data_IF_086449345134
#
_entry.id   IF_086449345134
#
_cell.length_a   1.000
_cell.length_b   1.000
_cell.length_c   1.000
_cell.angle_alpha   90.00
_cell.angle_beta   90.00
_cell.angle_gamma   90.00
#
_symmetry.space_group_name_H-M   'P 1'
#
loop_
_entity.id
_entity.type
_entity.pdbx_description
1 polymer ?
#
# COMPACT_ATOMS: atom_id res chain seq x y z
N UNK A 1 14.72 13.61 10.16
CA UNK A 1 14.78 12.92 8.50
C UNK A 1 13.97 14.01 7.99
N UNK A 2 15.24 14.64 6.70
CA UNK A 2 14.66 15.42 5.37
C UNK A 2 13.29 14.91 4.48
N UNK A 3 12.61 15.78 4.20
CA UNK A 3 11.56 14.94 3.20
C UNK A 3 12.18 14.34 1.90
N UNK A 4 13.17 14.58 1.21
CA UNK A 4 13.79 13.97 0.15
C UNK A 4 14.22 12.54 0.90
N UNK A 5 15.08 12.46 1.80
CA UNK A 5 15.30 10.79 2.80
C UNK A 5 13.57 10.09 2.62
N UNK A 6 12.70 10.93 3.23
CA UNK A 6 11.26 10.44 3.26
C UNK A 6 10.55 9.51 1.95
N UNK A 7 11.29 10.41 1.44
CA UNK A 7 10.33 10.63 -0.70
C UNK A 7 11.40 8.94 -0.40
N UNK A 8 12.30 8.85 -0.81
CA UNK A 8 12.92 7.92 -0.54
C UNK A 8 12.49 6.79 -0.23
N UNK A 9 12.10 6.60 1.05
CA UNK A 9 11.65 5.67 1.51
C UNK A 9 10.12 5.01 1.14
N UNK A 10 9.51 5.98 0.52
CA UNK A 10 7.95 5.69 0.07
C UNK A 10 8.43 5.01 -0.96
N UNK A 11 9.21 5.51 -2.54
CA UNK A 11 9.67 4.86 -3.58
C UNK A 11 10.32 3.72 -3.29
N UNK A 12 11.01 3.20 -2.00
CA UNK A 12 11.51 2.10 -1.73
C UNK A 12 10.78 1.50 -0.96
N UNK A 13 9.71 1.30 -0.29
CA UNK A 13 8.03 0.81 -0.28
C UNK A 13 7.76 0.36 -1.68
N UNK A 14 7.34 1.08 -2.62
CA UNK A 14 6.63 1.14 -3.54
C UNK A 14 7.10 0.28 -4.59
N UNK A 15 8.59 0.32 -4.43
CA UNK A 15 9.35 -1.09 -5.43
C UNK A 15 9.24 -2.49 -4.79
N UNK A 16 9.41 -2.68 -3.53
CA UNK A 16 8.73 -3.67 -2.76
C UNK A 16 7.26 -4.16 -2.77
N UNK A 17 6.36 -3.26 -3.22
CA UNK A 17 4.93 -3.94 -3.47
C UNK A 17 4.54 -4.01 -4.46
N UNK A 18 5.10 -3.12 -5.48
CA UNK A 18 5.02 -3.59 -7.07
C UNK A 18 5.62 -5.05 -7.10
N UNK A 19 6.57 -6.01 -6.62
CA UNK A 19 6.87 -7.08 -7.18
C UNK A 19 6.33 -7.81 -5.77
N UNK A 20 5.45 -7.51 -5.05
CA UNK A 20 4.74 -8.36 -3.68
C UNK A 20 3.61 -8.86 -4.65
N UNK A 21 2.88 -7.67 -5.79
CA UNK A 21 1.68 -8.19 -6.54
C UNK A 21 2.23 -9.76 -6.89
N UNK A 22 3.26 -9.87 -7.42
CA UNK A 22 3.55 -11.28 -8.32
C UNK A 22 3.04 -12.21 -7.02
N UNK A 23 3.69 -12.42 -5.83
CA UNK A 23 3.99 -12.73 -4.68
C UNK A 23 2.78 -13.31 -4.43
N UNK A 24 1.61 -12.33 -4.24
CA UNK A 24 0.55 -12.41 -4.25
C UNK A 24 -0.30 -13.57 -5.07
N UNK A 25 -0.09 -13.10 -5.93
CA UNK A 25 -1.10 -13.79 -6.64
C UNK A 25 -0.08 -15.08 -7.02
N UNK A 26 0.58 -15.54 -7.23
CA UNK A 26 1.32 -16.97 -7.31
C UNK A 26 0.57 -17.68 -5.78
N UNK A 27 0.77 -16.90 -5.02
CA UNK A 27 0.56 -17.79 -3.08
C UNK A 27 -0.81 -18.21 -3.48
N UNK A 28 -1.83 -17.38 -4.31
CA UNK A 28 -3.20 -18.36 -4.55
C UNK A 28 -3.40 -19.63 -5.07
N UNK A 29 -2.03 -20.02 -5.83
CA UNK A 29 -2.25 -21.44 -6.74
C UNK A 29 -2.27 -22.10 -5.42
N UNK A 30 -1.01 -22.31 -4.28
CA UNK A 30 -1.08 -22.96 -2.92
C UNK A 30 -1.93 -22.74 -2.05
N UNK A 31 -3.00 -21.40 -1.42
CA UNK A 31 -3.35 -21.17 -0.58
C UNK A 31 -4.96 -20.36 -0.73
N UNK A 32 -5.48 -20.26 -0.13
CA UNK A 32 -6.80 -19.36 -0.06
C UNK A 32 -6.78 -17.95 0.17
N UNK A 33 -7.01 -17.02 0.17
CA UNK A 33 -6.97 -15.17 0.60
C UNK A 33 -6.42 -15.27 1.74
N UNK A 34 -7.45 -15.66 2.71
CA UNK A 34 -7.32 -15.57 4.31
C UNK A 34 -6.17 -16.57 4.54
N UNK A 35 -6.28 -17.56 4.25
CA UNK A 35 -4.64 -18.16 5.00
C UNK A 35 -3.52 -17.03 4.66
N UNK A 36 -3.37 -16.79 3.49
CA UNK A 36 -2.27 -16.20 2.65
C UNK A 36 -2.09 -14.49 3.67
N UNK A 37 -3.27 -14.24 3.99
CA UNK A 37 -2.86 -13.14 4.59
C UNK A 37 -2.90 -13.41 6.15
N UNK A 38 -3.36 -14.08 6.85
CA UNK A 38 -2.86 -14.46 8.35
C UNK A 38 -1.67 -14.67 8.27
N UNK A 39 -0.68 -15.39 7.60
CA UNK A 39 0.62 -15.83 7.52
C UNK A 39 1.05 -15.13 7.48
N UNK A 40 1.31 -13.99 6.53
CA UNK A 40 2.33 -12.67 5.74
C UNK A 40 1.89 -11.54 6.80
N UNK A 41 0.97 -11.53 7.74
CA UNK A 41 1.01 -10.12 8.60
C UNK A 41 1.16 -10.98 10.19
N UNK A 42 0.35 -12.49 10.42
CA UNK A 42 1.51 -12.53 11.75
C UNK A 42 3.27 -12.87 11.47
N UNK A 43 3.59 -13.12 10.55
CA UNK A 43 5.04 -12.90 10.00
C UNK A 43 5.57 -11.57 10.58
N UNK A 44 5.21 -10.77 9.46
CA UNK A 44 5.60 -9.61 9.36
C UNK A 44 5.28 -8.68 11.06
N UNK A 45 4.07 -8.83 11.48
CA UNK A 45 4.33 -8.40 12.81
C UNK A 45 4.92 -9.11 13.97
N UNK A 46 5.18 -10.21 13.93
CA UNK A 46 6.37 -10.92 14.78
C UNK A 46 7.35 -10.72 14.28
N UNK A 47 7.86 -10.07 13.03
CA UNK A 47 9.69 -9.60 12.43
C UNK A 47 9.69 -8.18 13.46
N UNK A 48 8.21 -7.35 13.46
CA UNK A 48 8.52 -5.64 13.76
C UNK A 48 8.56 -5.76 15.13
N UNK A 49 7.70 -7.03 16.12
CA UNK A 49 6.81 -6.46 17.18
C UNK A 49 8.35 -6.05 18.45
N UNK A 50 9.13 -6.56 18.30
CA UNK A 50 10.72 -6.26 19.36
C UNK A 50 11.17 -4.94 19.10
N UNK A 51 11.40 -4.77 17.97
CA UNK A 51 11.66 -3.03 17.76
C UNK A 51 10.45 -2.31 17.84
N UNK A 52 9.07 -2.48 17.58
CA UNK A 52 7.89 -1.54 17.97
C UNK A 52 7.77 -2.05 19.58
N UNK A 53 7.90 -3.01 20.44
CA UNK A 53 8.29 -2.85 21.91
C UNK A 53 8.95 -1.89 22.41
N UNK A 54 10.21 -1.76 21.62
CA UNK A 54 11.51 -0.66 22.63
C UNK A 54 11.36 0.63 21.92
N UNK A 55 9.99 0.89 20.77
CA UNK A 55 10.16 1.89 20.72
C UNK A 55 8.94 2.79 21.68
N UNK A 56 7.64 1.62 21.66
CA UNK A 56 7.35 2.11 22.93
C UNK A 56 6.95 2.15 24.34
N UNK A 57 8.32 1.20 24.81
CA UNK A 57 8.87 1.21 26.13
C UNK A 57 9.71 2.57 26.29
N UNK A 58 10.74 3.50 25.06
CA UNK A 58 11.37 4.49 24.87
C UNK A 58 10.07 5.44 25.21
N UNK A 59 9.32 5.38 24.63
CA UNK A 59 8.22 6.98 24.73
C UNK A 59 7.52 6.97 25.90
N UNK A 60 8.18 6.03 27.33
CA UNK A 60 7.42 6.08 28.36
C UNK A 60 6.15 7.00 29.52
N UNK A 61 5.26 6.54 28.36
CA UNK A 61 4.15 7.29 27.87
C UNK A 61 2.93 6.15 27.77
N UNK A 62 1.76 6.13 28.03
CA UNK A 62 0.60 4.89 27.96
C UNK A 62 0.17 5.68 26.71
N UNK A 63 -0.51 4.45 25.72
CA UNK A 63 -1.24 4.97 24.54
C UNK A 63 -2.44 5.63 24.90
N UNK A 64 -2.76 7.10 24.91
CA UNK A 64 -4.33 7.39 24.98
C UNK A 64 -5.45 6.81 24.45
N UNK A 65 -6.65 6.94 24.41
CA UNK A 65 -7.83 6.78 23.99
C UNK A 65 -7.98 6.98 22.52
N UNK A 66 -7.31 8.53 22.34
CA UNK A 66 -7.32 8.94 21.01
C UNK A 66 -6.34 8.08 19.96
N UNK A 67 -5.61 7.92 20.69
CA UNK A 67 -4.21 6.90 20.05
C UNK A 67 -4.67 5.64 19.40
N UNK A 68 -5.63 5.18 20.57
CA UNK A 68 -5.95 3.27 20.39
C UNK A 68 -6.88 3.62 19.17
N UNK A 69 -8.40 5.04 19.51
CA UNK A 69 -9.35 4.76 18.34
C UNK A 69 -8.75 5.01 17.22
N UNK A 70 -7.39 5.93 16.70
CA UNK A 70 -6.86 5.62 15.51
C UNK A 70 -6.01 4.19 15.07
N UNK A 71 -5.11 4.08 16.09
CA UNK A 71 -5.19 2.46 15.71
C UNK A 71 -6.08 1.36 15.21
N UNK A 72 -7.14 1.36 15.99
CA UNK A 72 -7.98 0.61 15.56
C UNK A 72 -8.55 0.66 14.38
N UNK A 73 -9.08 2.43 14.21
CA UNK A 73 -9.12 2.80 12.53
C UNK A 73 -8.04 1.90 11.43
N UNK A 74 -7.43 1.92 11.96
CA UNK A 74 -6.52 2.00 10.86
C UNK A 74 -5.93 0.32 10.78
N UNK A 75 -6.28 -0.57 11.63
CA UNK A 75 -6.24 -2.20 11.78
C UNK A 75 -7.70 -2.22 11.04
N UNK A 76 -8.72 -1.95 11.04
CA UNK A 76 -9.95 -2.28 10.44
C UNK A 76 -9.71 -1.82 9.06
N UNK A 77 -9.14 -0.39 8.62
CA UNK A 77 -8.66 -0.63 7.24
C UNK A 77 -7.64 -0.91 6.34
N UNK A 78 -6.85 -1.72 7.35
CA UNK A 78 -5.77 -2.37 6.82
C UNK A 78 -6.39 -3.66 6.94
N UNK A 79 -7.31 -4.56 7.43
CA UNK A 79 -7.46 -5.63 7.05
C UNK A 79 -8.83 -5.70 5.87
N UNK A 80 -9.58 -4.41 6.02
CA UNK A 80 -10.39 -4.45 4.93
C UNK A 80 -9.92 -4.69 3.45
N UNK A 81 -8.54 -3.32 3.51
CA UNK A 81 -7.95 -3.14 1.83
C UNK A 81 -7.22 -4.65 1.73
N UNK A 82 -6.10 -5.28 2.63
CA UNK A 82 -5.62 -6.33 2.19
C UNK A 82 -6.71 -7.57 2.03
N UNK A 83 -7.94 -7.67 2.52
CA UNK A 83 -8.83 -9.39 2.21
C UNK A 83 -9.50 -8.66 0.98
N UNK A 84 -10.07 -7.61 0.14
CA UNK A 84 -10.71 -7.44 -0.85
C UNK A 84 -9.63 -7.01 -1.71
N UNK A 85 -8.26 -6.87 -1.74
CA UNK A 85 -7.34 -7.04 -2.67
C UNK A 85 -6.94 -8.06 -2.87
N UNK A 86 -6.01 -8.59 -1.92
CA UNK A 86 -6.21 -10.34 -2.44
C UNK A 86 -7.67 -11.01 -2.35
N UNK A 87 -8.64 -10.97 -2.18
CA UNK A 87 -9.94 -11.80 -2.98
C UNK A 87 -9.83 -11.51 -4.41
N UNK A 88 -9.71 -9.82 -4.54
CA UNK A 88 -9.55 -9.57 -6.04
C UNK A 88 -8.97 -10.50 -6.88
N UNK A 89 -7.32 -10.52 -6.38
CA UNK A 89 -6.24 -10.84 -7.26
C UNK A 89 -6.56 -12.45 -7.41
N UNK A 90 -7.55 -12.79 -7.14
CA UNK A 90 -7.55 -14.27 -7.66
C UNK A 90 -8.38 -14.44 -8.82
N UNK A 91 -9.07 -13.48 -9.59
CA UNK A 91 -9.48 -13.37 -10.70
C UNK A 91 -8.99 -12.31 -11.37
N UNK A 92 -8.24 -11.53 -10.95
CA UNK A 92 -7.30 -10.19 -12.29
C UNK A 92 -6.13 -10.51 -11.99
N UNK A 93 -5.42 -10.17 -13.16
CA UNK A 93 -4.50 -9.92 -13.37
C UNK A 93 -3.30 -8.96 -12.25
N UNK A 94 -2.07 -9.39 -12.23
CA UNK A 94 -1.05 -8.55 -11.34
C UNK A 94 -0.89 -7.05 -11.92
N UNK A 95 -1.16 -6.77 -13.11
CA UNK A 95 -1.01 -5.44 -13.85
C UNK A 95 -2.24 -4.97 -13.54
N UNK A 96 -3.58 -5.61 -13.46
CA UNK A 96 -4.96 -4.96 -13.38
C UNK A 96 -4.95 -4.50 -11.80
N UNK A 97 -4.62 -5.66 -11.09
CA UNK A 97 -4.65 -5.38 -9.58
C UNK A 97 -3.37 -4.06 -8.99
N UNK A 98 -2.63 -4.04 -9.65
CA UNK A 98 -1.59 -2.76 -9.74
C UNK A 98 -2.34 -1.58 -10.20
N UNK A 99 -2.66 -1.30 -11.30
CA UNK A 99 -3.77 -0.43 -11.64
C UNK A 99 -4.96 -0.16 -10.80
N UNK A 100 -5.62 -1.27 -10.34
CA UNK A 100 -7.23 -0.77 -9.62
C UNK A 100 -6.51 -0.53 -8.23
N UNK A 101 -5.92 -0.96 -7.59
CA UNK A 101 -5.08 -0.65 -5.94
C UNK A 101 -4.56 0.65 -6.34
N UNK A 102 -3.68 1.47 -7.76
CA UNK A 102 -3.22 2.55 -7.18
C UNK A 102 -4.36 3.74 -7.75
N UNK A 103 -5.97 3.20 -7.86
CA UNK A 103 -6.79 4.19 -7.37
C UNK A 103 -7.35 5.03 -6.50
N UNK A 104 -6.31 4.47 -5.54
CA UNK A 104 -6.36 5.33 -4.21
C UNK A 104 -5.59 6.79 -4.38
N UNK A 105 -4.84 7.25 -5.23
CA UNK A 105 -4.02 8.44 -5.84
C UNK A 105 -5.37 9.20 -5.75
N UNK A 106 -6.54 8.67 -6.20
CA UNK A 106 -7.99 9.34 -6.45
C UNK A 106 -8.65 9.99 -5.49
N UNK A 107 -8.65 9.13 -4.79
CA UNK A 107 -9.79 8.55 -3.39
C UNK A 107 -9.26 9.60 -2.23
N UNK A 108 -7.73 9.45 -2.29
CA UNK A 108 -6.93 10.13 -0.75
C UNK A 108 -6.93 11.76 -1.25
N UNK A 109 -6.67 12.53 -1.97
CA UNK A 109 -7.21 13.85 -2.29
C UNK A 109 -8.59 14.17 -2.10
N UNK A 110 -9.53 13.58 -2.75
CA UNK A 110 -10.98 13.71 -2.74
C UNK A 110 -11.59 13.38 -0.93
N UNK A 111 -11.12 12.45 -0.32
CA UNK A 111 -11.60 12.67 1.37
C UNK A 111 -11.02 13.46 2.14
N UNK A 112 -9.59 14.09 1.79
CA UNK A 112 -9.03 15.19 2.52
C UNK A 112 -10.10 16.15 1.96
N UNK A 113 -10.52 16.49 1.10
CA UNK A 113 -11.41 17.36 0.59
C UNK A 113 -12.62 17.46 1.29
N UNK A 114 -13.44 16.29 0.99
CA UNK A 114 -14.82 16.56 0.86
C UNK A 114 -15.13 16.00 2.82
N UNK A 115 -14.54 15.17 3.18
CA UNK A 115 -14.61 14.20 4.80
C UNK A 115 -13.59 15.60 5.58
N UNK A 116 -12.42 15.72 5.52
CA UNK A 116 -11.56 16.41 6.49
C UNK A 116 -11.57 17.94 6.09
N UNK A 117 -12.36 18.30 4.80
CA UNK A 117 -12.46 20.07 4.50
C UNK A 117 -11.25 20.31 4.37
N UNK A 118 -9.77 19.36 3.94
CA UNK A 118 -8.52 20.15 3.90
C UNK A 118 -8.30 20.04 2.53
N UNK A 119 -7.61 20.84 1.95
CA UNK A 119 -7.25 21.48 0.63
C UNK A 119 -6.26 20.73 0.49
N UNK A 120 -5.26 19.71 -0.27
CA UNK A 120 -4.02 19.57 -0.58
C UNK A 120 -3.61 20.62 -1.32
N UNK A 121 -2.48 20.75 -1.64
CA UNK A 121 -1.62 21.49 -2.16
C UNK A 121 -2.06 21.61 -3.77
N UNK A 122 -1.93 22.72 -4.65
CA UNK A 122 -2.58 22.73 -5.79
C UNK A 122 -1.84 22.02 -7.12
N UNK A 123 -0.56 21.74 -6.59
CA UNK A 123 0.04 20.63 -7.72
C UNK A 123 -0.49 19.39 -7.49
N UNK A 124 -1.21 18.77 -6.83
CA UNK A 124 -1.95 17.63 -6.30
C UNK A 124 -2.65 17.11 -7.46
N UNK A 125 -3.64 18.57 -7.70
CA UNK A 125 -5.09 18.35 -8.73
C UNK A 125 -4.68 18.25 -10.04
N UNK A 126 -3.15 18.72 -10.57
CA UNK A 126 -2.01 18.19 -11.78
C UNK A 126 -1.63 17.00 -11.69
N UNK A 127 -1.08 16.52 -10.64
CA UNK A 127 -0.29 15.01 -10.51
C UNK A 127 -0.91 13.66 -10.48
N UNK A 128 -2.63 14.49 -9.99
CA UNK A 128 -3.39 13.05 -9.49
C UNK A 128 -3.86 13.05 -11.05
N UNK A 129 -4.59 13.42 -11.81
CA UNK A 129 -5.09 12.69 -13.35
C UNK A 129 -3.71 12.57 -13.87
N UNK A 130 -3.17 13.06 -13.93
CA UNK A 130 -1.58 12.39 -15.01
C UNK A 130 -1.21 11.09 -14.58
N UNK A 131 -1.06 10.92 -13.14
CA UNK A 131 -0.77 9.39 -12.15
C UNK A 131 -1.73 8.60 -12.83
N UNK A 132 -3.10 8.82 -12.71
CA UNK A 132 -4.37 7.93 -13.12
C UNK A 132 -4.19 7.59 -14.89
N UNK A 133 -4.08 8.79 -15.74
CA UNK A 133 -4.00 8.59 -17.30
C UNK A 133 -2.80 7.73 -16.84
N UNK A 134 -1.49 7.28 -16.74
CA UNK A 134 -0.18 7.04 -16.25
C UNK A 134 -0.75 5.47 -15.87
N UNK A 135 -1.68 5.09 -14.73
CA UNK A 135 -1.88 3.69 -14.69
C UNK A 135 -2.67 3.14 -15.88
N UNK A 136 -3.90 3.77 -16.26
CA UNK A 136 -4.69 3.22 -17.26
C UNK A 136 -3.86 3.46 -18.39
N UNK A 137 -2.91 3.77 -18.98
CA UNK A 137 -2.16 3.36 -20.18
C UNK A 137 -1.15 2.50 -19.94
N UNK A 138 -0.53 2.05 -18.73
CA UNK A 138 -0.22 1.07 -18.38
C UNK A 138 -0.52 -0.59 -18.14
N UNK A 139 -1.72 -0.30 -18.21
CA UNK A 139 -2.86 -1.63 -18.42
C UNK A 139 -2.72 -1.94 -20.35
N UNK A 140 -2.13 -0.86 -21.01
CA UNK A 140 -2.50 -1.33 -22.42
C UNK A 140 -4.00 -0.12 -23.02
N UNK A 141 -4.51 0.99 -22.11
CA UNK A 141 -5.14 1.75 -22.42
C UNK A 141 -6.48 1.15 -22.78
N UNK A 142 -7.08 -0.15 -22.13
CA UNK A 142 -8.35 -0.88 -22.69
C UNK A 142 -8.68 -1.08 -21.27
N UNK A 143 -9.90 -0.93 -20.84
CA UNK A 143 -10.83 -1.40 -19.69
C UNK A 143 -10.97 -2.90 -20.34
N UNK A 144 -10.48 -3.88 -20.03
CA UNK A 144 -11.00 -4.82 -20.71
C UNK A 144 -12.49 -5.35 -19.82
N UNK A 145 -13.67 -6.41 -20.41
CA UNK A 145 -14.78 -6.34 -19.33
C UNK A 145 -14.50 -6.52 -18.01
N UNK A 146 -14.71 -5.39 -16.68
CA UNK A 146 -14.39 -5.29 -15.61
C UNK A 146 -15.17 -6.72 -14.84
N UNK A 147 -14.32 -7.53 -14.22
CA UNK A 147 -14.94 -8.43 -13.62
C UNK A 147 -15.22 -8.58 -12.17
N UNK A 148 -15.55 -9.36 -11.13
CA UNK A 148 -16.10 -9.54 -9.93
C UNK A 148 -14.32 -9.30 -9.43
N UNK A 149 -13.44 -9.29 -9.52
CA UNK A 149 -12.07 -9.29 -8.46
C UNK A 149 -11.50 -8.11 -9.05
N UNK A 150 -11.72 -7.40 -10.21
CA UNK A 150 -11.74 -5.99 -10.12
C UNK A 150 -12.37 -4.98 -9.51
N UNK A 151 -13.75 -5.08 -9.37
CA UNK A 151 -14.50 -4.40 -8.22
C UNK A 151 -14.47 -4.72 -6.84
N UNK A 152 -13.62 -5.49 -6.28
CA UNK A 152 -13.24 -6.25 -4.89
C UNK A 152 -11.45 -4.77 -4.92
N UNK A 153 -10.81 -4.88 -5.82
CA UNK A 153 -9.69 -4.27 -5.88
C UNK A 153 -10.37 -2.57 -5.85
N UNK A 154 -11.10 -2.18 -6.68
CA UNK A 154 -11.01 -1.12 -7.10
C UNK A 154 -11.85 -0.33 -5.13
N UNK A 155 -12.30 -1.62 -4.57
CA UNK A 155 -13.31 -1.30 -3.50
C UNK A 155 -12.24 -1.16 -2.22
N UNK A 156 -11.22 -2.37 -2.09
CA UNK A 156 -10.11 -1.96 -1.67
C UNK A 156 -8.80 -0.76 -1.70
N UNK A 157 -9.16 -0.15 -2.93
CA UNK A 157 -8.53 1.13 -2.87
C UNK A 157 -9.05 2.17 -1.89
N UNK A 158 -10.43 2.55 -1.91
CA UNK A 158 -10.93 3.20 -0.93
C UNK A 158 -10.22 2.74 0.67
N UNK A 159 -10.35 1.70 1.16
CA UNK A 159 -10.06 1.43 2.42
C UNK A 159 -8.18 1.98 2.68
N UNK A 160 -7.51 1.67 1.38
CA UNK A 160 -5.90 1.89 1.24
C UNK A 160 -5.80 3.49 1.34
N UNK A 161 -7.03 4.08 0.54
CA UNK A 161 -6.85 5.88 0.32
C UNK A 161 -7.06 6.13 2.27
N UNK A 162 -7.75 5.17 2.89
CA UNK A 162 -7.91 5.07 4.41
C UNK A 162 -7.52 5.34 5.06
N UNK A 163 -6.11 4.28 5.09
CA UNK A 163 -5.50 4.00 5.72
C UNK A 163 -3.89 4.59 5.35
N UNK A 164 -3.88 5.16 3.96
CA UNK A 164 -2.48 6.23 3.85
C UNK A 164 -3.01 7.54 4.53
N UNK A 165 -4.06 7.88 4.63
CA UNK A 165 -4.90 9.04 5.48
C UNK A 165 -4.76 8.86 6.91
N UNK A 166 -5.04 7.95 7.60
CA UNK A 166 -5.13 7.32 8.84
C UNK A 166 -3.41 7.17 8.90
N UNK A 167 -2.74 6.32 8.67
CA UNK A 167 -1.38 6.04 8.98
C UNK A 167 -0.12 7.60 8.85
N UNK A 168 -0.44 8.44 8.32
CA UNK A 168 0.30 9.59 7.97
C UNK A 168 -0.26 10.75 9.41
N UNK A 169 -1.79 10.72 9.75
CA UNK A 169 -1.91 11.13 10.63
C UNK A 169 -1.68 10.75 11.84
N UNK A 170 -1.71 8.83 12.12
CA UNK A 170 -1.11 8.54 13.40
C UNK A 170 0.25 8.62 14.01
N UNK A 171 1.45 8.67 12.75
CA UNK A 171 2.68 8.14 12.90
C UNK A 171 3.35 9.65 13.59
N UNK A 172 2.01 10.91 12.60
CA UNK A 172 2.70 12.07 13.75
C UNK A 172 2.19 12.37 15.05
N UNK A 173 1.15 11.85 14.51
CA UNK A 173 0.18 11.95 16.41
C UNK A 173 1.42 11.58 17.45
N UNK A 174 1.55 10.30 17.47
CA UNK A 174 2.17 9.14 18.12
C UNK A 174 3.70 9.62 18.35
N UNK A 175 4.08 9.27 16.70
CA UNK A 175 5.50 9.52 16.67
C UNK A 175 5.90 8.05 17.25
N UNK A 176 5.35 6.94 16.52
CA UNK A 176 5.67 5.73 17.14
C UNK A 176 5.51 5.08 15.53
N UNK A 177 6.00 5.03 14.49
CA UNK A 177 5.61 4.45 13.69
C UNK A 177 5.76 2.96 13.57
N UNK A 178 6.51 2.50 14.28
CA UNK A 178 6.53 0.83 14.41
C UNK A 178 5.62 0.36 15.42
N UNK A 179 4.90 0.66 15.83
CA UNK A 179 3.91 0.24 16.73
C UNK A 179 2.72 0.84 15.98
N UNK A 180 2.41 1.61 15.52
CA UNK A 180 1.13 1.96 14.36
C UNK A 180 1.10 1.04 13.43
N UNK A 181 2.18 0.19 13.04
CA UNK A 181 2.77 -0.83 11.64
C UNK A 181 2.30 -2.07 11.85
N UNK A 182 2.94 -2.09 13.56
CA UNK A 182 2.94 -3.92 13.98
C UNK A 182 1.59 -4.10 14.43
N UNK A 183 0.73 -3.28 15.13
CA UNK A 183 -0.64 -3.71 15.68
C UNK A 183 -1.83 -4.16 14.70
N UNK A 184 -1.92 -3.07 13.44
CA UNK A 184 -2.61 -3.83 12.12
C UNK A 184 -2.44 -4.73 11.54
N UNK A 185 -0.64 -5.33 11.55
CA UNK A 185 -0.64 -6.26 11.27
C UNK A 185 -0.72 -7.53 11.94
N UNK A 186 -1.14 -7.49 13.67
CA UNK A 186 -1.10 -9.01 13.92
C UNK A 186 -2.46 -8.73 14.15
N UNK A 187 -3.28 -7.26 14.15
CA UNK A 187 -4.81 -7.54 14.10
C UNK A 187 -5.20 -7.93 13.22
N UNK A 188 -5.34 -7.92 11.67
CA UNK A 188 -5.01 -8.34 10.16
C UNK A 188 -4.81 -9.68 10.33
N UNK A 189 -3.98 -10.37 10.96
CA UNK A 189 -3.38 -11.44 11.04
C UNK A 189 -4.15 -12.12 11.73
N UNK A 190 -4.59 -11.87 12.76
CA UNK A 190 -5.64 -12.62 13.81
C UNK A 190 -6.71 -12.91 13.05
N UNK A 191 -7.45 -12.23 12.91
CA UNK A 191 -8.31 -11.85 11.97
C UNK A 191 -9.00 -12.71 11.30
N UNK A 192 -7.94 -12.88 10.55
CA UNK A 192 -7.50 -13.49 8.85
C UNK A 192 -7.42 -15.02 9.11
N UNK A 193 -6.78 -15.27 10.30
CA UNK A 193 -6.29 -16.54 10.79
C UNK A 193 -7.82 -17.03 11.17
N UNK A 194 -8.26 -16.17 11.87
CA UNK A 194 -9.74 -16.78 12.88
C UNK A 194 -10.81 -16.96 11.33
N UNK A 195 -10.76 -16.28 10.50
CA UNK A 195 -11.61 -16.63 8.97
C UNK A 195 -11.25 -17.50 7.82
N UNK A 196 -10.04 -17.87 7.88
CA UNK A 196 -9.20 -19.24 7.15
C UNK A 196 -9.89 -20.16 8.07
N UNK A 197 -9.95 -20.34 9.37
CA UNK A 197 -10.63 -21.42 9.82
C UNK A 197 -11.85 -21.71 9.43
N UNK A 198 -12.87 -20.73 9.56
CA UNK A 198 -14.35 -20.24 9.66
C UNK A 198 -15.06 -20.83 7.86
N UNK A 199 -13.94 -20.23 7.19
CA UNK A 199 -14.21 -20.09 5.78
C UNK A 199 -13.59 -20.84 4.48
N UNK A 200 -12.26 -21.07 4.59
CA UNK A 200 -11.46 -22.00 4.52
C UNK A 200 -10.82 -24.03 4.64
N UNK A 201 -9.88 -24.18 4.28
CA UNK A 201 -9.11 -25.32 4.41
C UNK A 201 -7.72 -24.83 4.75
N UNK A 202 -7.50 -24.25 5.34
CA UNK A 202 -5.88 -23.99 5.51
C UNK A 202 -5.05 -25.46 5.50
N UNK A 203 -4.23 -25.51 5.27
CA UNK A 203 -3.37 -27.15 4.80
C UNK A 203 -1.74 -26.82 5.25
N UNK A 204 -1.03 -27.74 5.67
CA UNK A 204 0.46 -27.42 6.24
C UNK A 204 1.18 -27.65 4.17
N UNK A 205 0.65 -28.68 3.47
CA UNK A 205 1.10 -29.02 2.48
C UNK A 205 1.03 -27.22 1.59
N UNK A 206 -0.14 -26.88 1.42
CA UNK A 206 -0.49 -25.26 1.47
C UNK A 206 0.35 -24.64 1.53
N UNK A 207 0.51 -24.14 2.72
CA UNK A 207 1.11 -23.17 3.55
C UNK A 207 2.65 -23.41 2.94
N UNK A 208 3.39 -24.47 3.38
CA UNK A 208 4.97 -25.44 2.30
C UNK A 208 4.75 -24.80 1.18
N UNK A 209 3.68 -25.01 0.57
CA UNK A 209 3.94 -24.72 -1.15
C UNK A 209 4.41 -23.24 -1.22
N UNK A 210 3.51 -22.18 -0.66
CA UNK A 210 3.85 -20.96 -0.91
C UNK A 210 4.97 -20.13 0.05
N UNK A 211 5.76 -20.66 0.68
CA UNK A 211 6.60 -19.98 1.90
C UNK A 211 7.37 -19.64 0.81
N UNK A 212 7.75 -19.47 0.12
CA UNK A 212 8.33 -17.88 -0.78
C UNK A 212 7.66 -16.93 -0.34
N UNK A 213 6.65 -17.02 -1.27
CA UNK A 213 5.41 -15.82 -1.13
C UNK A 213 4.94 -15.65 -0.13
N UNK A 214 5.32 -15.89 0.93
CA UNK A 214 4.87 -15.69 2.34
C UNK A 214 6.14 -14.77 3.11
N UNK A 215 7.22 -15.62 2.84
CA UNK A 215 8.37 -14.60 3.32
C UNK A 215 8.44 -13.56 2.75
N UNK A 216 8.32 -13.53 1.76
CA UNK A 216 8.46 -11.78 0.93
C UNK A 216 7.56 -11.27 1.21
N UNK A 217 6.68 -11.68 1.57
CA UNK A 217 4.99 -10.98 1.57
C UNK A 217 5.04 -10.46 3.15
N UNK A 218 5.39 -11.02 3.88
CA UNK A 218 5.49 -11.24 4.86
C UNK A 218 6.86 -10.46 5.73
N UNK A 219 8.06 -10.29 5.59
CA UNK A 219 9.35 -9.76 5.49
C UNK A 219 9.09 -7.95 4.85
N UNK A 220 9.52 -8.35 3.57
CA UNK A 220 9.81 -7.31 2.69
C UNK A 220 8.47 -6.45 2.49
N UNK A 221 7.44 -7.22 2.09
CA UNK A 221 5.89 -6.43 1.76
C UNK A 221 5.41 -5.47 2.87
N UNK A 222 4.86 -6.84 4.56
CA UNK A 222 4.69 -6.40 5.59
C UNK A 222 5.68 -5.41 6.42
N UNK A 223 6.39 -6.25 6.64
CA UNK A 223 7.50 -5.40 8.19
C UNK A 223 8.42 -4.79 7.56
N UNK A 224 8.67 -4.65 6.30
CA UNK A 224 9.45 -3.32 5.86
C UNK A 224 8.55 -2.34 5.15
N UNK A 225 7.86 -2.83 4.50
CA UNK A 225 7.32 -1.29 3.08
C UNK A 225 6.38 -0.50 4.11
N UNK A 226 5.69 -1.45 4.66
CA UNK A 226 4.89 -0.53 5.19
C UNK A 226 5.57 0.29 6.63
N UNK A 227 6.19 -0.04 7.28
CA UNK A 227 7.39 0.78 8.30
C UNK A 227 7.89 1.74 7.88
N UNK A 228 8.54 1.80 6.12
CA UNK A 228 9.21 2.54 5.72
C UNK A 228 8.03 3.57 5.36
N UNK A 229 7.01 3.48 4.59
CA UNK A 229 5.49 4.11 4.82
C UNK A 229 5.30 4.79 5.65
N UNK A 230 5.07 4.58 6.66
CA UNK A 230 4.83 5.23 8.09
C UNK A 230 6.29 5.96 8.47
N UNK A 231 6.96 5.98 8.40
CA UNK A 231 8.17 6.66 8.73
C UNK A 231 8.18 7.80 7.45
N UNK A 232 7.76 7.70 6.06
CA UNK A 232 8.09 8.66 5.24
C UNK A 232 7.06 9.09 5.48
N UNK A 233 5.83 8.71 5.43
CA UNK A 233 4.76 9.80 6.04
C UNK A 233 4.23 10.75 6.96
N UNK A 234 5.71 10.87 8.31
CA UNK A 234 5.45 11.56 8.98
C UNK A 234 6.07 12.71 8.31
N UNK A 235 7.01 12.46 7.13
CA UNK A 235 7.51 14.43 6.58
C UNK A 235 6.76 14.31 5.52
N UNK A 236 6.40 13.42 4.37
CA UNK A 236 5.41 13.62 3.66
C UNK A 236 3.78 13.61 3.74
N UNK A 237 3.41 14.92 3.37
CA UNK A 237 1.88 15.28 2.96
C UNK A 237 0.77 13.43 2.50
N UNK A 238 0.30 13.40 3.13
CA UNK A 238 -0.74 12.18 2.67
C UNK A 238 -1.21 11.71 1.17
N UNK A 239 -1.77 13.46 0.32
CA UNK A 239 -1.99 13.25 -0.88
C UNK A 239 -0.91 13.67 -1.74
N UNK A 240 0.52 13.52 -1.47
CA UNK A 240 1.64 13.53 -2.73
C UNK A 240 2.29 11.93 -2.09
N UNK A 241 2.42 11.57 -0.92
CA UNK A 241 2.68 10.07 -0.72
C UNK A 241 1.93 9.36 -1.56
N UNK A 242 0.25 9.29 -1.39
CA UNK A 242 -0.49 8.94 -2.34
C UNK A 242 -0.03 8.88 -4.17
N UNK A 243 0.52 9.69 -4.33
CA UNK A 243 1.36 10.04 -5.63
C UNK A 243 2.25 8.93 -5.92
N UNK A 244 3.16 9.08 -4.92
CA UNK A 244 4.68 8.40 -5.05
C UNK A 244 4.28 7.09 -4.94
N UNK A 245 3.22 6.38 -3.97
CA UNK A 245 2.88 5.54 -3.77
C UNK A 245 2.22 4.50 -4.63
N UNK A 246 1.14 5.06 -5.75
CA UNK A 246 0.63 4.69 -7.33
C UNK A 246 1.77 3.92 -7.67
N UNK A 247 3.19 4.66 -8.07
CA UNK A 247 4.28 4.20 -8.67
C UNK A 247 4.50 2.26 -7.86
N UNK A 248 3.92 2.10 -7.48
CA UNK A 248 3.44 0.35 -6.86
C UNK A 248 3.45 -0.30 -8.66
N UNK A 249 2.20 0.52 -9.44
CA UNK A 249 2.06 -0.45 -10.50
C UNK A 249 2.95 0.02 -11.60
N UNK A 250 3.65 0.89 -11.68
CA UNK A 250 5.01 0.36 -12.47
C UNK A 250 6.03 -0.77 -11.90
N UNK A 251 6.32 -0.87 -10.62
CA UNK A 251 7.35 -1.67 -10.52
C UNK A 251 6.17 -2.98 -10.80
N UNK A 252 5.13 -3.78 -10.46
CA UNK A 252 4.58 -4.27 -10.73
C UNK A 252 4.20 -4.72 -12.48
N UNK A 253 4.26 -4.07 -13.49
CA UNK A 253 4.79 -4.16 -14.50
C UNK A 253 6.30 -4.50 -14.74
N UNK A 254 6.97 -3.78 -13.95
CA UNK A 254 8.50 -4.30 -14.32
C UNK A 254 8.74 -5.94 -14.00
N UNK A 255 8.08 -5.99 -12.65
CA UNK A 255 8.31 -7.16 -11.87
C UNK A 255 7.24 -8.06 -13.04
N UNK A 256 6.25 -8.22 -13.28
CA UNK A 256 5.28 -9.06 -14.61
C UNK A 256 6.09 -9.48 -15.98
N UNK A 257 6.88 -7.89 -16.37
CA UNK A 257 7.43 -8.24 -17.16
C UNK A 257 9.05 -9.41 -17.25
N UNK A 258 9.51 -8.72 -15.83
CA UNK A 258 10.75 -10.00 -15.75
C UNK A 258 11.09 -11.25 -15.41
N UNK A 259 9.72 -10.84 -14.33
CA UNK A 259 9.60 -12.43 -14.26
C UNK A 259 8.45 -13.48 -14.91
N UNK A 260 7.33 -12.66 -14.92
CA UNK A 260 6.38 -13.62 -16.08
C UNK A 260 6.48 -13.54 -17.40
N UNK A 261 7.36 -12.76 -17.64
CA UNK A 261 7.86 -12.52 -19.98
C UNK A 261 6.25 -12.08 -20.17
N UNK A 262 5.55 -10.72 -19.32
CA UNK A 262 4.75 -10.09 -20.01
C UNK A 262 5.37 -9.11 -20.22
N UNK A 263 4.68 -8.94 -21.70
CA UNK A 263 5.33 -7.04 -22.58
C UNK A 263 4.09 -6.45 -22.38
N UNK A 264 4.80 -5.22 -21.95
CA UNK A 264 4.21 -3.61 -22.35
C UNK A 264 3.96 -3.55 -23.62
N UNK A 265 2.80 -3.40 -23.53
CA UNK A 265 2.85 -2.45 -24.84
C UNK A 265 3.48 -0.99 -25.14
N UNK A 266 3.45 -0.68 -26.48
CA UNK A 266 4.50 0.50 -26.70
C UNK A 266 3.77 1.86 -25.80
N UNK A 267 2.35 2.00 -25.67
CA UNK A 267 1.36 2.60 -24.79
C UNK A 267 1.63 2.78 -22.92
N UNK A 268 2.11 1.39 -22.38
CA UNK A 268 2.50 1.67 -21.29
C UNK A 268 3.57 2.35 -20.93
N UNK A 269 4.80 2.03 -21.77
CA UNK A 269 6.08 2.85 -21.42
C UNK A 269 5.30 4.53 -21.38
N UNK A 270 4.64 5.40 -22.09
CA UNK A 270 3.93 6.57 -22.00
C UNK A 270 3.03 6.27 -20.58
N UNK A 271 2.75 5.32 -20.04
CA UNK A 271 2.18 5.37 -18.81
C UNK A 271 2.96 5.45 -17.91
N UNK A 272 4.07 4.41 -18.04
CA UNK A 272 5.61 4.81 -16.82
C UNK A 272 5.68 5.98 -17.17
N UNK A 273 5.66 6.60 -18.19
CA UNK A 273 6.37 8.08 -18.10
C UNK A 273 5.60 8.93 -17.40
N UNK A 274 4.23 9.05 -17.43
CA UNK A 274 3.53 10.01 -17.03
C UNK A 274 3.25 9.87 -15.25
N UNK A 275 3.19 7.96 -14.26
CA UNK A 275 3.62 7.88 -13.12
C UNK A 275 4.81 8.52 -12.79
N UNK A 276 5.79 8.47 -13.90
CA UNK A 276 7.17 8.81 -13.00
C UNK A 276 6.79 10.51 -12.94
N UNK A 277 6.50 11.03 -14.17
CA UNK A 277 6.72 12.63 -14.00
C UNK A 277 5.52 12.91 -12.86
N UNK A 278 4.46 12.42 -12.77
CA UNK A 278 3.40 12.98 -11.80
C UNK A 278 4.26 13.04 -10.12
N UNK A 279 5.21 11.97 -10.03
CA UNK A 279 6.38 11.85 -8.27
C UNK A 279 6.86 13.10 -8.85
N UNK A 280 7.54 13.03 -9.67
CA UNK A 280 8.56 14.05 -9.55
C UNK A 280 7.90 15.41 -9.63
N UNK A 281 6.99 15.70 -10.34
CA UNK A 281 6.29 17.27 -10.20
C UNK A 281 5.69 17.36 -8.78
N UNK A 282 4.93 16.67 -7.92
CA UNK A 282 4.53 16.66 -6.92
C UNK A 282 5.69 16.75 -5.73
N UNK A 283 6.72 16.45 -5.84
CA UNK A 283 8.16 16.27 -4.93
C UNK A 283 8.63 17.95 -5.28
N UNK A 284 8.74 18.33 -6.49
CA UNK A 284 9.58 19.43 -6.73
C UNK A 284 8.83 20.89 -6.65
N UNK A 285 7.75 20.80 -7.45
CA UNK A 285 6.85 21.92 -7.44
C UNK A 285 6.90 22.87 -6.02
N UNK A 286 6.36 22.02 -5.00
CA UNK A 286 6.65 22.69 -3.77
C UNK A 286 7.91 22.88 -2.98
N UNK A 287 8.89 22.05 -3.46
CA UNK A 287 10.30 22.52 -3.53
C UNK A 287 10.52 23.87 -3.68
N UNK A 288 10.44 24.28 -4.85
CA UNK A 288 11.02 25.40 -5.98
C UNK A 288 10.56 26.68 -5.31
N UNK A 289 8.65 26.69 -4.93
CA UNK A 289 8.36 27.58 -4.02
C UNK A 289 8.42 28.01 -3.09
N UNK A 290 8.47 27.23 -2.26
CA UNK A 290 9.28 27.80 -0.71
C UNK A 290 10.92 28.25 -0.90
N UNK A 291 11.74 28.14 -2.19
CA UNK A 291 12.83 28.39 -2.21
C UNK A 291 12.49 29.75 -3.27
N UNK A 292 11.59 30.16 -3.25
CA UNK A 292 11.40 31.47 -3.81
C UNK A 292 11.23 32.47 -2.97
N UNK A 293 10.64 31.88 -2.10
CA UNK A 293 9.56 32.66 -1.14
C UNK A 293 10.94 33.04 0.17
N UNK A 294 11.51 32.27 -0.04
CA UNK A 294 12.46 32.48 1.22
C UNK A 294 13.84 33.21 0.92
#
# INVERSE_FOLDING_TARGET
MNRFSATLLLILATAIWGFAFIAQKSAMDSMQPLTFIAMRYILGGLVIAPLAWREYKRRNIKISHKEWAIIVFLSVNFFLGSWLQQWGLVSTSVTNGGFLTGMYVFFVPLILLLVFRTKPHKIVWVCMPLALAGLFLLTGGKLDKINSGDWLIISSAVFWAMHVLGLGYAARLTKMPLVISCLPFLFAGVISGAGAFMFETPTITGISGGWIEILYAGILSTAVAFTLQAIGQMHVPPANAAIILSGESLFAAIGGAVILGERLLAIGYLGAAFIFLSIILVESVPAIIRKKEN
#
